data_IF_414365740032
#
_entry.id   IF_414365740032
#
_cell.length_a   1.000
_cell.length_b   1.000
_cell.length_c   1.000
_cell.angle_alpha   90.00
_cell.angle_beta   90.00
_cell.angle_gamma   90.00
#
_symmetry.space_group_name_H-M   'P 1'
#
loop_
_entity.id
_entity.type
_entity.pdbx_description
1 polymer ?
#
# COMPACT_ATOMS: atom_id res chain seq x y z
N UNK A 1 -43.47 61.35 52.47
CA UNK A 1 -44.19 60.12 51.34
C UNK A 1 -42.67 59.64 50.82
N UNK A 2 -42.07 58.35 51.16
CA UNK A 2 -41.96 57.14 50.11
C UNK A 2 -41.01 57.46 49.23
N UNK A 3 -39.61 57.71 49.75
CA UNK A 3 -39.04 56.77 48.91
C UNK A 3 -37.80 56.06 49.53
N UNK A 4 -38.76 55.02 50.60
CA UNK A 4 -38.07 53.80 50.41
C UNK A 4 -38.78 52.65 49.83
N UNK A 5 -39.32 52.95 49.61
CA UNK A 5 -40.32 51.52 48.51
C UNK A 5 -39.30 51.07 47.62
N UNK A 6 -38.86 52.59 46.86
CA UNK A 6 -38.39 51.79 45.35
C UNK A 6 -37.04 51.27 45.82
N UNK A 7 -35.91 51.68 46.62
CA UNK A 7 -34.65 50.89 47.11
C UNK A 7 -34.69 49.42 47.28
N UNK A 8 -35.68 48.80 47.95
CA UNK A 8 -36.13 47.44 48.00
C UNK A 8 -36.01 46.64 46.66
N UNK A 9 -36.90 47.01 46.08
CA UNK A 9 -37.27 46.40 44.89
C UNK A 9 -35.87 46.70 43.59
N UNK A 10 -34.97 47.78 43.88
CA UNK A 10 -33.86 47.62 42.79
C UNK A 10 -32.47 47.08 44.05
N UNK A 11 -32.62 47.03 45.11
CA UNK A 11 -32.22 45.89 45.85
C UNK A 11 -32.20 44.37 45.59
N UNK A 12 -33.45 43.54 44.96
CA UNK A 12 -33.92 42.72 44.86
C UNK A 12 -33.09 42.49 43.06
N UNK A 13 -33.33 43.23 42.29
CA UNK A 13 -32.72 43.44 41.14
C UNK A 13 -31.47 43.51 40.85
N UNK A 14 -30.64 43.54 41.78
CA UNK A 14 -29.22 43.81 41.96
C UNK A 14 -28.88 42.07 42.83
N UNK A 15 -29.25 41.67 43.80
CA UNK A 15 -28.93 40.62 44.02
C UNK A 15 -29.59 39.16 43.08
N UNK A 16 -30.76 39.76 42.84
CA UNK A 16 -31.14 38.58 41.30
C UNK A 16 -30.00 38.77 40.22
N UNK A 17 -29.30 39.36 39.69
CA UNK A 17 -28.73 39.85 38.64
C UNK A 17 -27.15 39.44 39.02
N UNK A 18 -26.93 39.41 40.07
CA UNK A 18 -25.49 39.05 40.47
C UNK A 18 -25.63 37.52 40.87
N UNK A 19 -26.80 36.48 41.61
CA UNK A 19 -26.94 35.87 40.95
C UNK A 19 -27.30 34.58 40.08
N UNK A 20 -27.72 35.38 39.13
CA UNK A 20 -27.63 34.96 37.45
C UNK A 20 -26.15 34.78 37.38
N UNK A 21 -25.33 35.97 37.14
CA UNK A 21 -24.05 35.68 36.47
C UNK A 21 -23.26 34.63 37.81
N UNK A 22 -23.58 34.54 38.42
CA UNK A 22 -22.65 33.55 39.19
C UNK A 22 -23.10 32.15 39.14
N UNK A 23 -24.45 31.66 38.44
CA UNK A 23 -24.75 30.51 37.90
C UNK A 23 -24.46 30.77 36.64
N UNK A 24 -24.39 31.49 35.68
CA UNK A 24 -24.04 31.64 34.36
C UNK A 24 -22.85 31.12 34.57
N UNK A 25 -21.63 31.87 35.29
CA UNK A 25 -19.76 31.42 35.33
C UNK A 25 -20.16 29.94 35.63
N UNK A 26 -20.64 29.60 36.67
CA UNK A 26 -20.36 28.08 37.28
C UNK A 26 -20.74 27.28 36.39
N UNK A 27 -21.81 27.72 35.51
CA UNK A 27 -22.49 26.59 34.47
C UNK A 27 -21.11 26.53 33.15
N UNK A 28 -20.77 27.43 33.02
CA UNK A 28 -19.58 28.00 31.78
C UNK A 28 -18.03 27.53 32.77
N UNK A 29 -17.47 27.47 33.72
CA UNK A 29 -16.82 27.09 33.99
C UNK A 29 -16.81 25.02 33.84
N UNK A 30 -17.96 24.46 34.31
CA UNK A 30 -18.01 23.43 34.22
C UNK A 30 -18.35 22.81 33.03
N UNK A 31 -18.47 23.54 32.17
CA UNK A 31 -18.66 23.13 30.66
C UNK A 31 -17.13 23.31 30.28
N UNK A 32 -16.34 23.98 30.30
CA UNK A 32 -14.64 24.04 30.02
C UNK A 32 -14.08 22.99 30.98
N UNK A 33 -14.13 22.22 32.19
CA UNK A 33 -13.74 21.53 33.01
C UNK A 33 -14.29 20.73 32.18
N UNK A 34 -15.70 20.29 31.68
CA UNK A 34 -15.73 19.14 31.17
C UNK A 34 -14.77 18.75 29.95
N UNK A 35 -14.80 19.72 29.12
CA UNK A 35 -14.34 19.75 27.60
C UNK A 35 -12.59 19.19 28.04
N UNK A 36 -11.95 20.23 28.95
CA UNK A 36 -10.50 19.93 29.41
C UNK A 36 -10.71 18.62 29.37
N UNK A 37 -11.36 17.79 30.34
CA UNK A 37 -11.26 16.59 30.95
C UNK A 37 -11.42 15.32 29.52
N UNK A 38 -12.48 15.91 28.59
CA UNK A 38 -12.43 14.82 27.16
C UNK A 38 -11.31 15.04 26.17
N UNK A 39 -10.66 16.36 26.34
CA UNK A 39 -9.49 16.43 25.26
C UNK A 39 -8.51 15.82 25.93
N UNK A 40 -8.16 15.82 27.17
CA UNK A 40 -6.83 15.22 27.69
C UNK A 40 -7.11 13.34 27.71
N UNK A 41 -8.30 13.03 28.25
CA UNK A 41 -9.02 11.81 27.58
C UNK A 41 -8.54 11.04 26.06
N UNK A 42 -8.95 11.69 25.51
CA UNK A 42 -8.81 11.76 23.70
C UNK A 42 -7.12 12.04 23.64
N UNK A 43 -6.33 12.45 24.00
CA UNK A 43 -5.21 12.76 23.60
C UNK A 43 -4.71 11.44 24.16
N UNK A 44 -4.59 11.05 25.67
CA UNK A 44 -3.77 10.17 26.21
C UNK A 44 -4.48 8.70 25.42
N UNK A 45 -5.89 8.86 24.92
CA UNK A 45 -5.90 7.58 23.94
C UNK A 45 -5.49 7.48 22.89
N UNK A 46 -5.66 8.34 22.02
CA UNK A 46 -4.75 8.35 20.56
C UNK A 46 -3.01 8.17 21.01
N UNK A 47 -2.39 8.39 22.24
CA UNK A 47 -0.54 8.36 22.25
C UNK A 47 -0.34 6.78 22.60
N UNK A 48 -1.56 5.93 23.44
CA UNK A 48 -1.95 4.50 23.85
C UNK A 48 -2.23 4.39 22.08
N UNK A 49 -3.11 4.59 21.52
CA UNK A 49 -3.18 3.44 20.09
C UNK A 49 -1.58 3.97 19.11
N UNK A 50 -0.97 5.29 19.42
CA UNK A 50 0.29 5.23 18.85
C UNK A 50 1.20 4.34 18.87
N UNK A 51 1.39 4.04 20.22
CA UNK A 51 2.38 2.97 20.77
C UNK A 51 1.81 1.89 20.50
N UNK A 52 0.55 1.85 20.85
CA UNK A 52 0.10 0.15 20.82
C UNK A 52 0.78 -0.33 18.97
N UNK A 53 0.05 1.02 17.97
CA UNK A 53 0.40 0.13 16.60
C UNK A 53 1.68 0.27 16.04
N UNK A 54 2.74 1.21 16.55
CA UNK A 54 4.51 1.20 16.63
C UNK A 54 4.94 -0.10 16.81
N UNK A 55 3.89 -0.42 18.46
CA UNK A 55 4.26 -1.99 18.94
C UNK A 55 4.69 -3.03 17.93
N UNK A 56 2.95 -3.38 16.94
CA UNK A 56 2.91 -4.06 16.01
C UNK A 56 4.20 -3.87 15.07
N UNK A 57 4.02 -2.86 14.60
CA UNK A 57 4.97 -2.88 13.49
C UNK A 57 6.18 -3.83 13.96
N UNK A 58 6.78 -3.18 15.19
CA UNK A 58 7.97 -3.91 15.76
C UNK A 58 8.12 -5.51 15.78
N UNK A 59 6.97 -6.11 16.18
CA UNK A 59 6.83 -7.36 16.25
C UNK A 59 6.66 -7.95 14.79
N UNK A 60 5.96 -7.10 13.94
CA UNK A 60 5.74 -7.65 12.33
C UNK A 60 7.59 -7.82 12.03
N UNK A 61 8.46 -6.83 12.28
CA UNK A 61 9.87 -7.11 11.50
C UNK A 61 10.34 -8.08 12.32
N UNK A 62 9.83 -8.58 13.91
CA UNK A 62 11.21 -9.18 14.83
C UNK A 62 10.68 -10.60 13.80
N UNK A 63 9.17 -10.59 13.68
CA UNK A 63 8.64 -11.92 13.00
C UNK A 63 9.44 -12.13 11.12
N UNK A 64 9.66 -10.89 10.89
CA UNK A 64 10.55 -11.29 9.42
C UNK A 64 12.06 -11.18 9.54
N UNK A 65 12.45 -10.95 10.28
CA UNK A 65 13.86 -11.47 10.54
C UNK A 65 14.22 -12.75 10.88
N UNK A 66 13.11 -12.85 11.94
CA UNK A 66 13.29 -14.74 12.41
C UNK A 66 13.31 -15.65 11.21
N UNK A 67 12.08 -15.43 10.72
CA UNK A 67 11.78 -15.77 8.99
C UNK A 67 13.27 -16.14 8.23
N UNK A 68 13.84 -14.89 8.02
CA UNK A 68 15.21 -15.25 7.27
C UNK A 68 15.83 -15.73 7.98
N UNK A 69 15.84 -16.31 9.06
CA UNK A 69 17.09 -16.98 9.71
C UNK A 69 16.49 -18.18 9.79
N UNK A 70 15.17 -18.42 9.32
CA UNK A 70 14.97 -20.01 9.15
C UNK A 70 14.47 -20.37 7.84
N UNK A 71 14.48 -19.37 6.68
CA UNK A 71 14.21 -19.96 5.12
C UNK A 71 15.32 -19.22 4.17
N UNK A 72 15.00 -20.12 3.20
CA UNK A 72 15.29 -18.97 2.10
C UNK A 72 14.74 -18.08 1.27
N UNK A 73 13.73 -18.72 1.37
CA UNK A 73 12.48 -18.47 0.35
C UNK A 73 11.57 -17.21 1.40
N UNK A 74 10.41 -16.60 0.50
CA UNK A 74 9.28 -15.94 1.43
C UNK A 74 7.90 -16.09 0.57
N UNK A 75 7.16 -17.02 1.58
CA UNK A 75 5.63 -17.30 0.87
C UNK A 75 4.60 -16.78 1.69
N UNK A 76 3.62 -17.25 1.39
CA UNK A 76 2.39 -16.82 1.84
C UNK A 76 2.04 -18.25 2.89
N UNK A 77 3.14 -19.86 3.02
CA UNK A 77 2.95 -20.47 3.46
C UNK A 77 3.47 -20.17 4.97
N UNK A 78 4.54 -19.12 5.54
CA UNK A 78 5.22 -18.75 6.42
C UNK A 78 4.59 -17.86 7.69
N UNK A 79 4.97 -17.80 8.42
CA UNK A 79 4.27 -17.11 9.73
C UNK A 79 3.73 -16.03 9.80
N UNK A 80 4.65 -15.33 9.10
CA UNK A 80 4.84 -13.48 8.87
C UNK A 80 3.37 -13.71 8.00
N UNK A 81 2.97 -14.52 6.98
CA UNK A 81 2.12 -14.31 6.13
C UNK A 81 0.83 -14.67 6.79
N UNK A 82 0.28 -15.72 7.58
CA UNK A 82 -0.82 -16.19 8.34
C UNK A 82 -1.14 -15.12 9.25
N UNK A 83 -2.51 -14.46 8.97
CA UNK A 83 -2.99 -13.75 10.10
C UNK A 83 -3.20 -14.75 11.35
N UNK A 84 -3.60 -15.38 11.39
CA UNK A 84 -3.54 -16.47 12.76
C UNK A 84 -2.54 -16.44 13.44
N UNK A 85 -1.22 -16.70 12.86
CA UNK A 85 -0.01 -17.20 13.48
C UNK A 85 0.50 -15.56 14.11
N UNK A 86 0.48 -14.48 13.34
CA UNK A 86 0.42 -13.20 13.60
C UNK A 86 -0.34 -12.92 15.21
N UNK A 87 -1.47 -13.15 14.84
CA UNK A 87 -2.47 -13.09 15.63
C UNK A 87 -1.76 -13.74 17.35
N UNK A 88 -1.34 -15.02 16.94
CA UNK A 88 -1.10 -15.63 18.16
C UNK A 88 0.56 -15.05 18.81
N UNK A 89 1.19 -14.62 18.14
CA UNK A 89 2.11 -13.49 18.54
C UNK A 89 1.53 -12.40 19.42
N UNK A 90 1.16 -11.37 18.85
CA UNK A 90 0.66 -10.54 19.21
C UNK A 90 -1.01 -10.92 20.85
N UNK A 91 -0.90 -12.11 20.94
CA UNK A 91 -1.65 -12.18 21.66
C UNK A 91 -0.75 -12.42 23.40
N UNK A 92 0.34 -12.95 23.02
CA UNK A 92 1.59 -12.77 24.16
C UNK A 92 1.77 -11.50 24.62
N UNK A 93 1.43 -10.53 23.65
CA UNK A 93 1.95 -8.96 24.33
C UNK A 93 1.25 -8.16 25.21
N UNK A 94 0.77 -8.18 26.56
CA UNK A 94 -0.52 -7.71 27.29
C UNK A 94 -0.52 -6.34 26.77
N UNK A 95 -1.78 -5.79 26.32
CA UNK A 95 -2.23 -4.65 26.28
C UNK A 95 -3.41 -4.28 27.39
N UNK A 96 -3.10 -3.44 28.14
CA UNK A 96 -4.50 -3.37 29.50
C UNK A 96 -6.09 -2.90 28.96
N UNK A 97 -5.97 -2.35 27.35
CA UNK A 97 -7.41 -2.21 27.26
C UNK A 97 -6.90 -2.17 25.72
N UNK A 98 -7.68 -2.59 24.82
CA UNK A 98 -7.75 -2.02 23.08
C UNK A 98 -7.74 -3.64 22.13
N UNK A 99 -7.67 -3.67 21.39
CA UNK A 99 -7.35 -4.68 20.29
C UNK A 99 -6.20 -3.95 19.23
N UNK A 100 -5.62 -5.24 18.93
CA UNK A 100 -4.29 -4.75 18.11
C UNK A 100 -4.47 -5.58 16.70
N UNK A 101 -4.28 -5.40 15.71
CA UNK A 101 -4.16 -6.20 14.38
C UNK A 101 -2.99 -5.83 13.68
N UNK A 102 -2.06 -6.75 13.06
CA UNK A 102 -1.23 -6.34 12.24
C UNK A 102 -1.38 -7.52 10.53
N UNK A 103 -1.18 -6.85 9.49
CA UNK A 103 -0.99 -7.69 8.58
C UNK A 103 0.36 -7.42 7.86
N UNK A 104 0.85 -8.34 7.35
CA UNK A 104 2.40 -8.15 6.57
C UNK A 104 1.84 -9.05 5.06
N UNK A 105 2.69 -7.95 4.32
CA UNK A 105 2.26 -8.33 3.25
C UNK A 105 3.82 -8.35 2.24
N UNK A 106 4.35 -9.11 1.31
CA UNK A 106 5.06 -8.73 0.28
C UNK A 106 4.94 -7.45 -0.65
N UNK A 107 5.76 -6.77 -0.60
CA UNK A 107 6.22 -5.86 -1.99
C UNK A 107 6.39 -6.55 -3.21
N UNK A 108 6.99 -7.36 -2.76
CA UNK A 108 7.67 -7.98 -4.32
C UNK A 108 6.74 -8.82 -5.22
N UNK A 109 5.57 -9.06 -4.09
CA UNK A 109 4.54 -10.26 -5.01
C UNK A 109 4.11 -9.31 -6.17
N UNK A 110 4.41 -7.85 -6.03
CA UNK A 110 3.56 -6.77 -6.87
C UNK A 110 4.01 -6.23 -8.11
N UNK A 111 3.91 -5.29 -9.17
CA UNK A 111 4.75 -5.92 -10.34
C UNK A 111 5.38 -4.18 -9.63
N UNK A 112 6.68 -4.34 -9.55
CA UNK A 112 7.38 -2.74 -9.76
C UNK A 112 7.27 -2.00 -10.93
N UNK A 113 6.56 -1.09 -10.51
CA UNK A 113 6.51 0.04 -11.68
C UNK A 113 7.70 0.34 -12.49
N UNK A 114 8.44 0.92 -11.88
CA UNK A 114 9.65 1.69 -12.05
C UNK A 114 11.05 0.88 -12.63
N UNK A 115 10.38 -0.94 -12.84
CA UNK A 115 11.39 -1.81 -13.49
C UNK A 115 10.74 -1.58 -15.05
N UNK A 116 9.51 -0.82 -15.50
CA UNK A 116 9.55 -0.73 -16.94
C UNK A 116 10.13 -0.21 -17.67
N UNK A 117 11.18 0.53 -16.98
CA UNK A 117 12.23 1.41 -17.89
C UNK A 117 13.55 0.82 -17.87
N UNK A 118 14.47 0.55 -18.54
CA UNK A 118 15.90 0.33 -18.68
C UNK A 118 16.91 1.33 -17.63
N UNK A 119 17.06 1.20 -16.46
CA UNK A 119 18.02 1.79 -15.57
C UNK A 119 19.22 1.57 -15.21
N UNK A 120 20.16 2.11 -15.35
CA UNK A 120 20.35 3.16 -14.87
C UNK A 120 20.27 4.10 -16.47
N UNK A 121 20.20 3.85 -17.76
CA UNK A 121 20.00 4.50 -18.86
C UNK A 121 18.68 5.33 -18.75
N UNK A 122 17.76 4.68 -18.63
CA UNK A 122 16.01 5.35 -18.06
C UNK A 122 15.53 5.97 -19.76
N UNK A 123 15.79 5.07 -20.59
CA UNK A 123 15.33 5.58 -21.77
C UNK A 123 14.28 4.50 -22.37
N UNK A 124 15.04 3.47 -22.57
CA UNK A 124 14.13 2.13 -23.30
C UNK A 124 12.98 1.03 -22.25
N UNK A 125 11.85 1.09 -23.18
CA UNK A 125 11.19 -0.13 -22.03
C UNK A 125 12.66 -1.34 -21.82
N UNK A 126 12.37 -1.80 -20.76
CA UNK A 126 12.84 -2.86 -20.12
C UNK A 126 11.64 -4.07 -21.07
N UNK A 127 11.98 -4.76 -21.71
CA UNK A 127 11.56 -5.13 -22.57
C UNK A 127 10.25 -6.33 -22.19
N UNK A 128 11.02 -7.42 -21.23
CA UNK A 128 10.25 -8.39 -20.43
C UNK A 128 9.09 -7.93 -19.49
N UNK A 129 9.59 -6.67 -18.81
CA UNK A 129 8.79 -5.71 -18.31
C UNK A 129 7.07 -5.08 -18.71
N UNK A 130 7.83 -4.38 -20.25
CA UNK A 130 6.80 -4.22 -21.38
C UNK A 130 5.71 -5.41 -21.19
N UNK A 131 6.20 -7.03 -21.76
CA UNK A 131 5.42 -7.46 -22.25
C UNK A 131 4.22 -8.09 -21.15
N UNK A 132 4.98 -8.21 -19.76
CA UNK A 132 4.20 -8.30 -18.35
C UNK A 132 3.23 -7.03 -17.98
N UNK A 133 3.31 -5.49 -18.39
CA UNK A 133 2.97 -4.89 -18.54
C UNK A 133 1.41 -4.66 -19.74
N UNK A 134 1.39 -4.59 -20.85
CA UNK A 134 0.68 -5.23 -22.25
C UNK A 134 -0.01 -6.36 -21.82
N UNK A 135 -0.23 -7.01 -20.88
CA UNK A 135 -0.88 -8.61 -20.48
C UNK A 135 -2.12 -7.87 -19.08
N UNK A 136 -0.99 -7.08 -18.28
CA UNK A 136 -1.85 -6.40 -16.95
C UNK A 136 -2.18 -5.59 -16.81
N UNK A 137 -2.27 -5.06 -18.08
CA UNK A 137 -3.43 -3.92 -18.01
C UNK A 137 -4.87 -3.96 -18.60
N UNK A 138 -4.60 -4.36 -19.33
CA UNK A 138 -6.30 -4.78 -20.10
C UNK A 138 -6.61 -5.59 -18.86
N UNK A 139 -6.08 -6.72 -18.22
CA UNK A 139 -6.59 -6.92 -17.08
C UNK A 139 -7.27 -6.42 -16.72
N UNK A 140 -6.84 -5.60 -15.78
CA UNK A 140 -7.39 -4.93 -14.92
C UNK A 140 -8.24 -3.67 -15.43
N UNK A 141 -8.15 -3.01 -16.72
CA UNK A 141 -9.30 -2.47 -17.36
C UNK A 141 -10.82 -3.31 -17.53
N UNK A 142 -10.51 -4.71 -18.18
CA UNK A 142 -11.60 -5.49 -18.22
C UNK A 142 -12.18 -5.88 -17.09
N UNK A 143 -11.82 -5.98 -15.93
CA UNK A 143 -12.08 -6.48 -14.88
C UNK A 143 -13.06 -4.92 -14.40
N UNK A 144 -12.24 -3.97 -14.19
CA UNK A 144 -12.98 -2.84 -13.66
C UNK A 144 -14.07 -2.60 -14.63
N UNK A 145 -14.17 -2.45 -15.87
CA UNK A 145 -15.42 -2.36 -17.02
C UNK A 145 -16.59 -3.32 -16.32
N UNK A 146 -16.37 -4.62 -16.29
CA UNK A 146 -17.43 -5.51 -16.02
C UNK A 146 -17.95 -5.03 -14.95
N UNK A 147 -17.48 -4.78 -13.72
CA UNK A 147 -17.98 -4.32 -12.64
C UNK A 147 -18.63 -3.06 -12.69
N UNK A 148 -18.17 -2.26 -13.53
CA UNK A 148 -19.00 -0.47 -13.85
C UNK A 148 -20.11 -1.63 -14.30
N UNK A 149 -19.83 -2.21 -15.55
CA UNK A 149 -21.51 -2.64 -16.13
C UNK A 149 -22.78 -3.35 -15.44
N UNK A 150 -21.89 -4.04 -14.18
CA UNK A 150 -22.80 -4.78 -13.10
C UNK A 150 -23.47 -3.97 -12.06
N UNK A 151 -22.60 -2.75 -11.85
CA UNK A 151 -23.55 -1.65 -10.66
C UNK A 151 -24.31 -0.43 -10.95
N UNK A 152 -23.90 -0.82 -12.98
CA UNK A 152 -24.70 0.41 -13.06
C UNK A 152 -23.74 1.61 -13.43
N UNK A 153 -22.53 1.74 -13.36
CA UNK A 153 -21.77 2.83 -13.24
C UNK A 153 -21.40 3.51 -14.72
N UNK A 154 -20.84 4.57 -15.09
CA UNK A 154 -20.48 5.46 -16.18
C UNK A 154 -19.11 4.15 -16.38
N UNK A 155 -19.24 4.23 -17.96
CA UNK A 155 -17.90 3.41 -18.27
C UNK A 155 -17.03 4.13 -18.14
N UNK A 156 -15.25 3.35 -18.05
CA UNK A 156 -14.41 4.12 -18.17
C UNK A 156 -14.52 5.15 -19.62
N UNK A 157 -13.93 6.37 -18.98
CA UNK A 157 -12.98 7.05 -20.39
C UNK A 157 -12.52 6.46 -21.60
N UNK A 158 -12.76 6.91 -23.02
CA UNK A 158 -11.97 6.43 -24.16
C UNK A 158 -10.73 6.31 -24.33
N UNK A 159 -10.14 7.25 -23.15
CA UNK A 159 -8.57 7.87 -23.02
C UNK A 159 -7.94 6.29 -22.22
N UNK A 160 -8.71 5.74 -21.46
CA UNK A 160 -8.30 4.51 -20.50
C UNK A 160 -8.24 3.68 -21.08
N UNK A 161 -7.10 3.60 -22.32
CA UNK A 161 -6.56 2.13 -23.42
C UNK A 161 -5.30 2.21 -22.98
N UNK A 162 -5.40 0.75 -22.58
CA UNK A 162 -3.94 -0.01 -21.80
C UNK A 162 -2.93 0.31 -22.71
N UNK A 163 -2.80 0.30 -23.96
CA UNK A 163 -1.55 0.75 -24.44
C UNK A 163 -1.04 1.84 -24.07
N UNK A 164 -1.87 3.28 -24.14
CA UNK A 164 -1.45 4.23 -23.70
C UNK A 164 -1.40 5.00 -22.69
N UNK A 165 -2.01 3.98 -21.40
CA UNK A 165 -1.38 3.91 -20.36
C UNK A 165 0.08 3.35 -19.99
N UNK A 166 0.64 2.67 -20.67
CA UNK A 166 1.98 1.94 -20.74
C UNK A 166 2.79 2.70 -21.43
N UNK A 167 2.45 3.49 -22.60
CA UNK A 167 3.34 4.32 -23.15
C UNK A 167 3.41 5.62 -22.33
N UNK A 168 2.48 5.83 -21.60
CA UNK A 168 2.16 7.34 -20.73
C UNK A 168 2.90 7.28 -19.73
N UNK A 169 3.42 5.73 -18.91
CA UNK A 169 4.08 5.08 -17.52
C UNK A 169 5.12 5.59 -18.19
N UNK A 170 5.60 4.99 -19.37
CA UNK A 170 7.03 5.15 -19.74
C UNK A 170 7.64 6.56 -19.42
N UNK A 171 6.71 7.70 -20.20
CA UNK A 171 7.02 8.75 -20.69
C UNK A 171 7.46 9.75 -19.11
N UNK A 172 6.55 9.12 -18.41
CA UNK A 172 6.78 9.61 -17.11
C UNK A 172 8.27 9.46 -16.33
N UNK A 173 8.47 8.15 -16.87
CA UNK A 173 9.72 7.61 -16.25
C UNK A 173 10.80 7.59 -16.71
N UNK A 174 11.08 7.66 -17.74
CA UNK A 174 12.12 8.44 -18.96
C UNK A 174 12.76 9.36 -18.75
N UNK A 175 14.03 9.67 -18.32
CA UNK A 175 14.92 10.89 -17.78
C UNK A 175 15.81 11.21 -18.57
N UNK A 176 16.04 10.86 -20.07
CA UNK A 176 16.92 11.46 -21.14
C UNK A 176 16.62 11.10 -22.70
N UNK A 177 15.60 10.64 -22.68
CA UNK A 177 15.07 11.10 -24.15
C UNK A 177 14.94 12.68 -24.20
N UNK A 178 14.50 12.99 -25.70
CA UNK A 178 14.39 14.34 -26.49
C UNK A 178 12.88 14.95 -25.66
N UNK A 179 12.07 14.67 -24.99
CA UNK A 179 10.87 14.42 -24.47
C UNK A 179 10.08 14.11 -25.89
N UNK A 180 10.28 13.41 -26.36
CA UNK A 180 9.78 12.27 -27.80
C UNK A 180 8.60 11.41 -26.69
N UNK A 181 7.43 11.76 -27.53
CA UNK A 181 6.28 10.82 -26.63
C UNK A 181 6.26 9.50 -27.30
N UNK A 182 6.36 8.61 -26.70
CA UNK A 182 6.11 7.44 -26.78
C UNK A 182 5.26 6.47 -27.10
N UNK A 183 5.79 6.35 -28.98
CA UNK A 183 4.24 6.06 -29.90
C UNK A 183 3.42 7.10 -29.90
N UNK A 184 2.26 7.54 -30.23
CA UNK A 184 1.10 8.00 -30.61
C UNK A 184 0.17 8.48 -29.49
N UNK A 185 0.48 7.58 -28.49
CA UNK A 185 -0.46 7.80 -27.34
C UNK A 185 0.13 7.83 -25.75
N UNK A 186 1.04 8.27 -25.77
CA UNK A 186 2.16 8.70 -24.92
C UNK A 186 1.82 9.72 -24.17
N UNK A 187 2.11 10.43 -23.24
CA UNK A 187 2.24 11.61 -22.44
C UNK A 187 3.60 11.95 -22.09
N UNK A 188 4.31 13.58 -22.88
CA UNK A 188 5.51 14.15 -21.95
C UNK A 188 4.89 15.72 -21.75
N UNK A 189 5.65 15.98 -21.00
CA UNK A 189 5.72 17.62 -20.29
C UNK A 189 4.48 18.11 -20.83
N UNK A 190 4.65 18.74 -21.93
CA UNK A 190 3.42 19.45 -22.74
C UNK A 190 1.82 18.88 -22.52
N UNK A 191 2.03 17.86 -22.42
CA UNK A 191 0.43 17.15 -21.76
C UNK A 191 0.24 17.71 -20.78
N UNK A 192 1.19 17.78 -19.56
CA UNK A 192 0.57 17.66 -18.60
C UNK A 192 0.44 19.35 -18.03
N UNK A 193 1.53 19.99 -18.80
CA UNK A 193 1.76 21.21 -18.44
C UNK A 193 -0.07 21.83 -18.93
N UNK A 194 -0.53 21.45 -20.40
CA UNK A 194 -1.72 22.00 -20.44
C UNK A 194 -3.08 21.93 -19.87
N UNK A 195 -2.69 21.09 -18.76
CA UNK A 195 -3.95 20.51 -17.65
C UNK A 195 -4.11 21.77 -16.64
N UNK A 196 -5.73 21.67 -16.43
CA UNK A 196 -6.03 22.74 -14.72
C UNK A 196 -6.02 21.94 -14.07
N UNK A 197 -5.57 22.11 -12.91
CA UNK A 197 -4.04 22.88 -12.52
C UNK A 197 -2.85 22.01 -13.30
N UNK A 198 -2.10 22.92 -13.70
CA UNK A 198 -0.75 22.42 -14.93
C UNK A 198 0.06 21.98 -13.74
N UNK A 199 0.92 20.53 -14.22
CA UNK A 199 1.92 20.09 -13.75
C UNK A 199 2.85 19.38 -13.86
N UNK A 200 4.46 18.95 -14.03
CA UNK A 200 4.93 18.76 -14.93
C UNK A 200 5.55 17.31 -14.50
N UNK A 201 6.09 16.43 -15.24
CA UNK A 201 6.10 15.06 -14.81
C UNK A 201 7.47 14.90 -14.17
N UNK A 202 7.84 13.82 -13.25
CA UNK A 202 8.95 13.27 -12.59
C UNK A 202 10.29 13.34 -13.33
N UNK A 203 10.20 13.11 -14.48
CA UNK A 203 11.12 12.51 -15.49
C UNK A 203 12.14 11.33 -14.88
N UNK A 204 11.42 10.35 -13.78
CA UNK A 204 12.00 9.68 -12.98
C UNK A 204 11.39 8.79 -12.49
N UNK A 205 11.93 7.48 -11.91
CA UNK A 205 11.04 6.75 -11.03
C UNK A 205 10.18 7.55 -10.20
N UNK A 206 9.04 6.64 -10.21
CA UNK A 206 8.20 7.17 -8.91
C UNK A 206 8.86 7.04 -7.57
N UNK A 207 8.35 7.81 -6.74
CA UNK A 207 8.71 7.89 -5.50
C UNK A 207 7.99 7.36 -4.51
N UNK A 208 6.67 7.68 -4.90
CA UNK A 208 5.08 7.71 -4.04
C UNK A 208 4.20 6.38 -4.91
N UNK A 209 3.59 5.93 -4.46
CA UNK A 209 2.36 5.00 -5.58
C UNK A 209 0.79 5.77 -6.54
N UNK A 210 0.88 6.90 -5.10
CA UNK A 210 -0.23 7.99 -5.73
C UNK A 210 0.19 8.63 -6.97
N UNK A 211 1.74 8.96 -7.12
CA UNK A 211 1.81 9.73 -8.63
C UNK A 211 1.22 8.69 -10.11
N UNK A 212 1.54 7.41 -9.39
CA UNK A 212 0.34 7.21 -10.41
C UNK A 212 -1.04 7.35 -11.06
N UNK A 213 -1.58 8.09 -10.42
CA UNK A 213 -3.12 8.24 -10.60
C UNK A 213 -2.77 9.85 -11.16
N UNK A 214 -1.17 10.80 -11.59
CA UNK A 214 -1.56 11.67 -12.13
C UNK A 214 -0.99 10.88 -13.63
N UNK A 215 -0.36 10.21 -13.58
CA UNK A 215 -0.48 9.49 -15.32
C UNK A 215 -1.64 9.46 -16.15
N UNK A 216 -1.23 10.04 -17.00
CA UNK A 216 -2.56 10.23 -18.42
C UNK A 216 -3.34 8.80 -18.60
N UNK A 217 -4.79 8.62 -18.59
CA UNK A 217 -5.52 7.86 -18.95
C UNK A 217 -6.05 6.84 -17.43
N UNK A 218 -4.85 7.18 -16.08
CA UNK A 218 -5.48 6.69 -14.81
C UNK A 218 -6.07 7.27 -14.27
N UNK A 219 -7.62 6.46 -14.20
CA UNK A 219 -8.85 7.31 -13.74
C UNK A 219 -8.56 7.23 -12.10
N UNK A 220 -8.95 7.53 -10.87
CA UNK A 220 -9.78 6.94 -9.71
C UNK A 220 -10.15 6.17 -9.54
N UNK A 221 -11.18 5.40 -10.17
CA UNK A 221 -11.31 4.05 -10.14
C UNK A 221 -10.69 2.92 -10.90
N UNK A 222 -9.35 3.31 -11.65
CA UNK A 222 -9.00 2.74 -12.33
C UNK A 222 -7.38 2.48 -11.32
N UNK A 223 -7.34 3.50 -10.64
CA UNK A 223 -6.21 3.63 -9.68
C UNK A 223 -6.77 2.58 -8.39
N UNK A 224 -7.92 3.27 -7.52
CA UNK A 224 -8.18 2.39 -6.97
C UNK A 224 -9.07 1.33 -6.47
N UNK A 225 -9.33 0.53 -7.96
CA UNK A 225 -10.71 0.08 -8.13
C UNK A 225 -12.16 0.65 -7.79
N UNK A 226 -13.04 -0.91 -7.29
CA UNK A 226 -14.10 -0.84 -6.91
C UNK A 226 -14.14 -1.57 -5.87
N UNK A 227 -15.26 -1.67 -5.47
CA UNK A 227 -15.57 -2.82 -4.22
C UNK A 227 -15.35 -3.51 -3.72
N UNK A 228 -15.46 -4.48 -5.10
CA UNK A 228 -14.82 -5.94 -5.13
C UNK A 228 -13.73 -6.45 -6.20
N UNK A 229 -13.27 -5.17 -6.94
CA UNK A 229 -12.52 -5.42 -8.10
C UNK A 229 -11.17 -4.19 -7.78
N UNK A 230 -9.90 -4.80 -7.87
CA UNK A 230 -8.61 -4.02 -7.10
C UNK A 230 -8.13 -3.14 -8.21
N UNK A 231 -7.57 -2.10 -7.89
CA UNK A 231 -7.34 -1.34 -8.39
C UNK A 231 -5.38 -1.01 -9.06
N UNK A 232 -5.35 -0.25 -9.62
CA UNK A 232 -3.68 -0.84 -10.02
C UNK A 232 -2.74 -0.57 -8.49
N UNK A 233 -3.04 0.36 -7.49
CA UNK A 233 -3.00 0.66 -6.14
C UNK A 233 -2.39 -0.64 -5.57
N UNK A 234 -3.40 -1.91 -6.01
CA UNK A 234 -2.91 -2.54 -5.27
C UNK A 234 -2.18 -4.07 -5.63
N UNK A 235 -1.98 -3.68 -7.31
CA UNK A 235 -0.99 -4.76 -7.56
C UNK A 235 0.41 -4.28 -8.10
N UNK A 236 0.29 -2.98 -8.24
CA UNK A 236 1.73 -2.29 -8.26
C UNK A 236 2.68 -2.00 -7.04
N UNK A 237 3.71 -1.83 -7.25
CA UNK A 237 4.84 -1.31 -5.98
C UNK A 237 5.84 -0.72 -7.02
N UNK A 238 6.07 0.77 -5.79
CA UNK A 238 7.22 1.92 -6.50
C UNK A 238 8.36 1.17 -5.96
N UNK A 239 8.41 0.60 -5.01
CA UNK A 239 9.36 -0.06 -3.86
C UNK A 239 10.40 -0.85 -5.24
N UNK A 240 11.47 -1.23 -4.85
CA UNK A 240 12.67 -2.16 -5.63
C UNK A 240 13.93 -1.65 -6.04
N UNK A 241 14.09 -0.63 -5.20
CA UNK A 241 15.25 0.12 -6.04
C UNK A 241 16.64 -0.44 -5.42
N UNK A 242 17.53 -1.23 -6.11
CA UNK A 242 19.27 -1.11 -6.39
C UNK A 242 19.73 -0.31 -6.32
N UNK A 243 21.05 0.19 -5.25
CA UNK A 243 21.84 0.82 -6.25
C UNK A 243 23.52 0.17 -6.43
N UNK A 244 23.17 0.63 -7.94
CA UNK A 244 24.47 -0.32 -8.58
C UNK A 244 25.89 0.48 -7.74
N UNK A 245 26.31 -0.05 -7.10
CA UNK A 245 27.70 0.42 -6.16
C UNK A 245 27.65 1.64 -5.60
N UNK A 246 28.28 1.20 -4.27
CA UNK A 246 28.52 2.33 -2.99
C UNK A 246 29.41 3.48 -3.54
N UNK A 247 29.84 3.47 -4.90
CA UNK A 247 31.16 4.33 -5.24
C UNK A 247 30.83 5.27 -6.76
N UNK A 248 29.62 5.10 -7.09
CA UNK A 248 29.05 5.81 -8.38
C UNK A 248 27.95 7.05 -8.17
N UNK A 249 28.21 8.19 -9.31
CA UNK A 249 27.21 9.30 -9.04
C UNK A 249 25.64 9.04 -7.95
N UNK A 250 25.19 9.81 -7.95
CA UNK A 250 23.46 10.24 -7.12
C UNK A 250 22.66 9.15 -8.06
N UNK A 251 22.70 9.51 -9.46
CA UNK A 251 22.18 8.66 -10.20
C UNK A 251 22.12 7.04 -10.70
N UNK A 252 22.96 6.23 -9.98
CA UNK A 252 23.27 4.72 -10.24
C UNK A 252 22.22 3.64 -9.60
N UNK A 253 20.78 3.86 -9.87
CA UNK A 253 19.90 2.60 -9.45
C UNK A 253 19.77 2.10 -10.38
N UNK A 254 19.38 0.86 -10.26
CA UNK A 254 18.53 -0.31 -11.22
C UNK A 254 17.18 -0.85 -10.44
N UNK A 255 16.19 -1.35 -11.10
CA UNK A 255 14.81 -1.65 -10.80
C UNK A 255 15.36 -3.25 -11.20
N UNK A 256 15.48 -4.10 -10.34
CA UNK A 256 15.05 -5.91 -10.68
C UNK A 256 13.92 -6.26 -11.49
N UNK A 257 12.74 -5.84 -10.90
CA UNK A 257 11.62 -5.92 -11.51
C UNK A 257 11.15 -7.26 -11.34
N UNK A 258 11.82 -7.88 -10.61
CA UNK A 258 11.36 -9.36 -10.21
C UNK A 258 10.27 -9.72 -9.55
N UNK A 259 9.28 -10.40 -9.39
CA UNK A 259 7.76 -10.87 -8.46
C UNK A 259 8.36 -11.87 -8.13
N UNK A 260 8.09 -11.96 -6.59
CA UNK A 260 7.87 -13.04 -6.03
C UNK A 260 6.69 -14.02 -6.45
N UNK A 261 6.52 -15.32 -6.97
CA UNK A 261 5.46 -15.58 -7.12
C UNK A 261 5.02 -16.41 -5.93
N UNK A 262 5.65 -16.59 -5.24
CA UNK A 262 4.96 -17.08 -3.70
C UNK A 262 3.89 -16.46 -3.25
N UNK A 263 4.38 -15.17 -3.62
CA UNK A 263 3.38 -14.00 -2.67
C UNK A 263 2.57 -13.34 -3.93
N UNK A 264 2.69 -13.14 -4.91
CA UNK A 264 1.90 -12.87 -5.94
C UNK A 264 0.62 -12.60 -5.89
N UNK A 265 -0.69 -11.94 -6.65
CA UNK A 265 -1.88 -12.53 -6.43
C UNK A 265 -2.46 -12.54 -7.51
N UNK A 266 -3.68 -13.02 -8.06
CA UNK A 266 -3.62 -13.59 -9.13
C UNK A 266 -3.68 -12.83 -10.43
N UNK A 267 -3.87 -11.43 -10.10
CA UNK A 267 -3.74 -10.58 -11.88
C UNK A 267 -2.66 -10.80 -11.74
N UNK A 268 -1.67 -10.29 -11.00
CA UNK A 268 0.46 -10.50 -11.25
C UNK A 268 0.21 -12.35 -11.76
N UNK A 269 -0.30 -12.93 -11.31
CA UNK A 269 0.03 -14.29 -12.05
C UNK A 269 -0.34 -14.23 -13.28
N UNK A 270 -1.67 -14.08 -13.61
CA UNK A 270 -1.87 -13.90 -14.95
C UNK A 270 -0.90 -13.01 -15.73
N UNK A 271 -0.72 -12.01 -15.52
CA UNK A 271 0.13 -11.70 -16.21
C UNK A 271 2.06 -11.69 -16.38
N UNK A 272 2.24 -12.69 -15.24
CA UNK A 272 3.07 -13.57 -15.54
C UNK A 272 3.01 -14.41 -16.63
N UNK A 273 2.01 -15.15 -16.68
CA UNK A 273 1.73 -16.56 -17.77
C UNK A 273 2.10 -15.79 -19.04
N UNK A 274 2.18 -16.72 -20.44
CA UNK A 274 2.10 -16.28 -21.60
C UNK A 274 0.85 -16.00 -22.09
N UNK A 275 0.88 -15.61 -22.84
CA UNK A 275 -0.53 -15.08 -23.29
C UNK A 275 -1.48 -15.98 -24.33
N UNK A 276 -1.22 -16.80 -23.96
CA UNK A 276 -1.88 -17.97 -25.00
C UNK A 276 -1.84 -19.10 -23.98
N UNK A 277 -2.27 -18.86 -22.85
CA UNK A 277 -1.99 -20.00 -21.30
C UNK A 277 -2.42 -18.97 -20.18
N UNK A 278 -3.56 -17.86 -19.93
CA UNK A 278 -3.53 -17.14 -18.68
C UNK A 278 -4.50 -17.91 -17.76
N UNK A 279 -5.00 -19.00 -18.59
CA UNK A 279 -5.66 -19.64 -17.58
C UNK A 279 -5.27 -20.47 -16.18
N UNK A 280 -3.97 -21.01 -16.50
CA UNK A 280 -3.28 -21.56 -15.77
C UNK A 280 -2.82 -20.53 -14.39
N UNK A 281 -3.13 -19.52 -14.12
CA UNK A 281 -2.62 -18.81 -13.32
C UNK A 281 -3.68 -19.12 -11.70
N UNK A 282 -4.99 -19.15 -12.55
CA UNK A 282 -5.89 -19.69 -11.37
C UNK A 282 -5.12 -21.24 -10.76
N UNK A 283 -5.09 -21.96 -11.49
CA UNK A 283 -4.10 -23.36 -10.97
C UNK A 283 -3.09 -23.08 -10.36
N UNK A 284 -2.26 -22.27 -10.68
CA UNK A 284 -0.95 -22.07 -9.71
C UNK A 284 -1.04 -21.59 -8.39
N UNK A 285 -2.46 -20.48 -8.13
CA UNK A 285 -2.31 -20.09 -7.46
C UNK A 285 -2.97 -20.95 -6.34
N UNK A 286 -4.10 -21.61 -6.60
CA UNK A 286 -4.95 -23.00 -6.08
C UNK A 286 -3.54 -23.94 -5.32
N UNK A 287 -2.97 -24.37 -6.23
CA UNK A 287 -1.44 -25.54 -5.68
C UNK A 287 -0.97 -24.58 -4.75
N UNK A 288 -0.51 -23.58 -5.09
CA UNK A 288 0.30 -23.05 -4.04
C UNK A 288 -0.86 -22.47 -2.31
N UNK A 289 -1.52 -22.48 -2.76
CA UNK A 289 -2.66 -22.31 -1.13
C UNK A 289 -3.00 -23.64 -0.91
N UNK A 290 -3.31 -24.82 -1.47
CA UNK A 290 -3.81 -25.84 -1.01
C UNK A 290 -3.09 -26.25 0.78
N UNK A 291 -4.20 -26.59 1.15
CA UNK A 291 -4.05 -27.31 2.38
C UNK A 291 -4.33 -28.45 2.68
N UNK A 292 -4.08 -29.34 3.89
CA UNK A 292 -4.83 -30.39 4.21
C UNK A 292 -4.44 -29.95 5.66
N UNK A 293 -5.89 -30.54 6.64
CA UNK A 293 -5.78 -30.10 7.71
C UNK A 293 -5.57 -29.06 8.81
N UNK A 294 -5.17 -27.83 7.84
CA UNK A 294 -4.83 -26.62 8.02
C UNK A 294 -3.28 -27.07 7.75
N UNK A 295 -2.41 -27.48 7.01
CA UNK A 295 -1.23 -27.00 6.59
C UNK A 295 -1.15 -26.91 5.16
N UNK A 296 0.13 -26.95 4.98
CA UNK A 296 -0.04 -25.93 3.49
C UNK A 296 0.88 -27.73 2.82
N UNK A 297 0.99 -28.54 1.62
CA UNK A 297 1.00 -29.65 1.19
C UNK A 297 2.32 -29.72 0.09
N UNK A 298 2.38 -28.24 -0.37
CA UNK A 298 3.20 -28.17 -1.63
C UNK A 298 4.51 -27.26 -1.08
N UNK A 299 5.74 -27.79 -1.54
CA UNK A 299 7.14 -27.31 -1.38
C UNK A 299 6.92 -26.13 -2.24
N UNK A 300 7.52 -24.77 -2.10
CA UNK A 300 7.33 -23.74 -3.20
C UNK A 300 9.33 -23.17 -2.98
N UNK A 301 9.95 -24.10 -2.96
CA UNK A 301 11.42 -24.13 -2.90
C UNK A 301 12.19 -24.05 -4.01
N UNK A 302 11.60 -24.97 -5.45
CA UNK A 302 11.79 -24.83 -6.60
C UNK A 302 11.79 -23.66 -7.04
N UNK A 303 12.24 -23.21 -8.08
CA UNK A 303 11.66 -22.08 -9.09
C UNK A 303 11.03 -21.92 -10.10
N UNK A 304 10.71 -23.65 -10.60
CA UNK A 304 10.04 -24.50 -11.35
C UNK A 304 8.68 -24.97 -10.61
N UNK A 305 8.47 -24.68 -9.36
CA UNK A 305 7.23 -25.12 -8.44
C UNK A 305 6.06 -24.90 -9.65
N UNK A 306 5.43 -24.12 -10.15
CA UNK A 306 4.81 -23.66 -10.56
C UNK A 306 4.30 -24.78 -11.89
N UNK A 307 4.81 -25.37 -12.27
CA UNK A 307 4.92 -26.60 -13.25
C UNK A 307 4.37 -27.89 -12.46
N UNK A 308 4.11 -27.80 -11.28
CA UNK A 308 3.63 -28.88 -10.75
C UNK A 308 2.20 -28.82 -10.50
N UNK A 309 1.70 -27.66 -10.49
CA UNK A 309 0.09 -27.53 -10.68
C UNK A 309 -0.52 -28.20 -11.36
N UNK A 310 -2.07 -28.97 -11.30
CA UNK A 310 -2.87 -29.79 -12.45
C UNK A 310 -2.81 -28.86 -13.54
N UNK A 311 -2.85 -29.87 -14.43
CA UNK A 311 -3.14 -29.94 -15.89
C UNK A 311 -2.07 -28.61 -16.36
N UNK A 312 -0.98 -28.17 -15.80
CA UNK A 312 0.17 -27.03 -16.12
C UNK A 312 0.90 -28.18 -17.50
N UNK A 313 0.65 -27.41 -18.62
CA UNK A 313 1.65 -27.68 -20.21
C UNK A 313 3.41 -27.62 -19.56
N UNK A 314 3.65 -29.24 -20.24
CA UNK A 314 4.78 -28.99 -19.75
C UNK A 314 6.37 -28.37 -20.35
N UNK A 315 5.37 -27.57 -21.21
CA UNK A 315 6.80 -26.66 -21.91
C UNK A 315 5.63 -25.00 -21.78
N UNK A 316 4.84 -25.13 -20.91
CA UNK A 316 4.53 -23.48 -20.30
C UNK A 316 5.95 -23.22 -19.90
N UNK A 317 6.87 -22.12 -19.63
CA UNK A 317 7.64 -21.17 -18.71
C UNK A 317 7.22 -19.87 -18.50
N UNK A 318 7.33 -19.77 -17.46
CA UNK A 318 7.38 -18.00 -17.12
C UNK A 318 8.51 -17.49 -17.19
N UNK A 319 8.88 -16.32 -17.74
CA UNK A 319 10.19 -15.72 -18.06
C UNK A 319 10.93 -15.90 -16.63
N UNK A 320 11.95 -16.64 -16.27
CA UNK A 320 12.87 -16.99 -15.18
C UNK A 320 13.41 -15.22 -14.68
N UNK A 321 13.48 -14.37 -15.74
CA UNK A 321 14.07 -13.14 -15.32
C UNK A 321 13.50 -12.48 -14.68
N UNK A 322 11.81 -12.51 -14.94
CA UNK A 322 10.68 -11.44 -13.81
C UNK A 322 10.15 -12.06 -12.50
N UNK A 323 10.74 -13.79 -12.57
CA UNK A 323 10.62 -13.80 -10.85
C UNK A 323 11.50 -14.20 -10.23
N UNK A 324 11.27 -14.56 -8.86
CA UNK A 324 11.76 -14.84 -7.78
C UNK A 324 10.61 -15.95 -6.52
N UNK A 325 11.63 -16.09 -5.71
CA UNK A 325 11.15 -17.01 -4.70
C UNK A 325 11.48 -16.31 -3.03
N UNK A 326 12.23 -14.92 -3.33
CA UNK A 326 12.57 -14.25 -1.78
C UNK A 326 11.68 -12.86 -2.33
N UNK A 327 11.61 -12.62 -1.08
CA UNK A 327 11.52 -10.66 -0.98
C UNK A 327 12.47 -10.02 0.13
N UNK A 328 13.12 -9.04 0.07
CA UNK A 328 13.11 -7.99 0.65
C UNK A 328 12.34 -6.56 1.53
N UNK A 329 11.60 -6.92 0.92
CA UNK A 329 10.76 -5.65 0.71
C UNK A 329 9.07 -6.03 1.67
N UNK A 330 9.09 -5.36 2.74
CA UNK A 330 7.27 -5.76 3.09
C UNK A 330 6.68 -4.39 3.13
N UNK A 331 5.21 -4.91 3.26
CA UNK A 331 4.35 -3.81 3.88
C UNK A 331 3.88 -4.42 5.24
N UNK A 332 3.83 -3.77 6.25
CA UNK A 332 3.67 -4.03 7.39
C UNK A 332 1.78 -2.55 7.55
N UNK A 333 0.96 -3.26 7.70
CA UNK A 333 -0.02 -2.72 8.37
C UNK A 333 -0.75 -2.68 9.56
N UNK A 334 -0.71 -2.35 10.72
CA UNK A 334 -0.74 -2.36 12.15
C UNK A 334 -1.45 -0.84 12.36
N UNK A 335 -2.84 -1.99 13.37
CA UNK A 335 -4.12 -1.24 13.27
C UNK A 335 -4.70 -1.51 15.14
N UNK A 336 -4.35 -0.63 15.57
CA UNK A 336 -4.93 -0.35 16.63
C UNK A 336 -6.11 0.24 17.27
N UNK A 337 -7.09 -0.40 18.50
CA UNK A 337 -8.28 0.20 18.17
C UNK A 337 -8.57 -0.16 19.23
N UNK A 338 -9.41 1.34 20.48
CA UNK A 338 -9.62 1.80 21.63
C UNK A 338 -10.54 2.75 21.87
N UNK A 339 -11.73 2.21 22.73
CA UNK A 339 -12.70 2.94 22.42
C UNK A 339 -13.66 3.43 21.66
N UNK A 340 -13.77 2.79 20.25
CA UNK A 340 -14.24 3.18 19.09
C UNK A 340 -13.30 4.05 18.06
N UNK A 341 -11.94 4.72 18.97
CA UNK A 341 -10.97 5.48 17.76
C UNK A 341 -10.38 4.34 17.69
N UNK A 342 -9.88 4.50 16.28
CA UNK A 342 -8.69 3.92 15.97
C UNK A 342 -7.65 4.62 15.32
N UNK A 343 -6.14 3.69 15.05
CA UNK A 343 -4.96 4.32 14.65
C UNK A 343 -4.20 3.02 14.14
N UNK A 344 -4.21 3.77 12.66
CA UNK A 344 -3.82 2.40 11.16
C UNK A 344 -2.01 3.12 11.41
N UNK A 345 -1.32 2.16 11.25
CA UNK A 345 -0.17 2.84 10.56
C UNK A 345 0.24 1.58 9.32
N UNK A 346 1.00 2.51 7.97
CA UNK A 346 1.15 1.67 7.21
C UNK A 346 2.63 2.01 6.98
N UNK A 347 3.40 0.83 7.16
CA UNK A 347 5.13 1.15 7.36
C UNK A 347 5.73 0.06 6.37
N UNK A 348 6.36 0.46 5.52
CA UNK A 348 6.88 -0.22 4.05
C UNK A 348 8.60 -0.30 4.87
N UNK A 349 8.82 -2.07 4.37
CA UNK A 349 10.04 -1.64 5.62
C UNK A 349 11.13 -2.88 4.34
N UNK A 350 12.28 -2.47 4.43
CA UNK A 350 13.62 -3.14 3.78
C UNK A 350 14.16 -4.08 4.88
N UNK A 351 14.17 -5.43 4.89
CA UNK A 351 15.16 -6.70 5.19
C UNK A 351 16.37 -6.57 4.83
N UNK A 352 17.64 -5.82 5.22
CA UNK A 352 18.75 -6.36 4.86
C UNK A 352 20.11 -7.50 5.73
N UNK A 353 20.99 -7.51 5.39
CA UNK A 353 21.76 -8.62 5.78
C UNK A 353 22.97 -7.36 6.69
N UNK A 354 23.05 -7.07 7.98
CA UNK A 354 24.10 -5.96 7.91
C UNK A 354 25.50 -7.01 7.69
N UNK A 355 26.61 -5.97 7.95
CA UNK A 355 27.86 -6.52 7.87
C UNK A 355 28.40 -7.59 8.66
N UNK A 356 27.89 -7.94 9.61
CA UNK A 356 27.52 -8.32 11.30
C UNK A 356 27.46 -9.76 10.70
N UNK A 357 26.14 -9.68 9.39
CA UNK A 357 25.80 -10.98 9.10
C UNK A 357 24.21 -11.47 9.71
N UNK A 358 23.62 -10.12 10.83
CA UNK A 358 23.10 -9.96 11.62
C UNK A 358 21.15 -9.87 10.47
N UNK A 359 20.40 -9.57 10.29
CA UNK A 359 18.87 -9.74 9.64
C UNK A 359 18.53 -8.08 10.24
N UNK A 360 18.64 -6.98 9.10
CA UNK A 360 17.91 -6.06 10.06
C UNK A 360 16.89 -5.90 9.53
N UNK A 361 15.69 -4.67 9.96
CA UNK A 361 14.84 -3.73 9.39
C UNK A 361 14.98 -2.62 9.33
N UNK A 362 14.55 -1.89 7.95
CA UNK A 362 14.80 -0.77 7.88
C UNK A 362 13.90 -0.32 7.45
N UNK A 363 13.78 1.14 7.41
CA UNK A 363 11.98 1.80 7.29
C UNK A 363 12.05 2.35 5.83
N UNK A 364 11.54 2.02 4.89
CA UNK A 364 11.44 3.00 3.54
C UNK A 364 10.17 4.17 3.94
N UNK A 365 9.19 3.59 4.38
CA UNK A 365 8.55 4.23 3.93
C UNK A 365 7.86 4.48 5.29
N UNK A 366 6.97 5.42 6.30
CA UNK A 366 6.36 5.26 7.15
C UNK A 366 4.74 6.24 7.00
N UNK A 367 3.59 5.84 6.91
CA UNK A 367 2.76 6.47 6.82
C UNK A 367 1.43 6.66 8.20
N UNK A 368 0.60 7.72 8.74
CA UNK A 368 -0.13 7.30 9.66
C UNK A 368 -1.54 7.86 9.46
N UNK A 369 -2.03 7.01 9.04
CA UNK A 369 -3.48 6.98 8.99
C UNK A 369 -4.49 7.69 10.19
N UNK A 370 -4.98 8.55 10.82
CA UNK A 370 -5.39 8.82 11.66
C UNK A 370 -7.08 9.10 11.09
N UNK A 371 -7.75 9.03 12.16
CA UNK A 371 -9.52 9.66 12.27
C UNK A 371 -8.83 11.00 11.80
#
# INVERSE_FOLDING_TARGET
MNAHADQRGMALLVTLSVVTLLIAGGLELNRRVRMSVEAAALARDRLTLSEMATAGVHVAMAMLIKDKGETAIDSVQEDWARPEKVGEVLSAIPFDQGKLTVSIQDELGKIQVNALVDYPEGRNFNLPQKIMWDRFMPLVIQELQNRLEETGGDPLPEETEATAIVHSLKDWLDSRDDGATTGLTGAEAEYYEGLDPPYTPNDGPFVHIGELARVKGITPELFHGLEDAGGIADFVTVHGMERANRRVERRNYTFEGKININTAPLPVLIALMPSENPEYAASVLEYRNETEDGEFIHDLTSPTWYKNAPDMPGDLAIDANLITLSSDIFRIVSTAERNGVQQTLNVVVRRDQAESGKWTCNVLNWQVNGP
#
